data_IF_561852131826
#
_entry.id   IF_561852131826
#
_cell.length_a   1.000
_cell.length_b   1.000
_cell.length_c   1.000
_cell.angle_alpha   90.00
_cell.angle_beta   90.00
_cell.angle_gamma   90.00
#
_symmetry.space_group_name_H-M   'P 1'
#
loop_
_entity.id
_entity.type
_entity.pdbx_description
1 polymer ?
#
# COMPACT_ATOMS: atom_id res chain seq x y z
N UNK A 1 31.93 31.28 39.25
CA UNK A 1 30.64 30.72 39.31
C UNK A 1 29.73 30.57 38.28
N UNK A 2 29.98 30.66 36.71
CA UNK A 2 28.81 30.54 35.38
C UNK A 2 29.65 28.84 35.23
N UNK A 3 31.50 28.48 35.15
CA UNK A 3 32.12 27.22 35.39
C UNK A 3 31.52 26.11 35.91
N UNK A 4 30.88 26.40 37.37
CA UNK A 4 30.34 25.96 38.56
C UNK A 4 29.28 25.34 37.79
N UNK A 5 27.67 26.30 37.75
CA UNK A 5 26.69 25.92 36.82
C UNK A 5 26.67 25.49 35.99
N UNK A 6 27.58 25.92 34.94
CA UNK A 6 27.54 24.42 33.38
C UNK A 6 27.73 23.37 33.77
N UNK A 7 29.13 22.85 34.60
CA UNK A 7 29.25 20.98 35.00
C UNK A 7 27.99 20.44 36.27
N UNK A 8 27.14 21.47 36.74
CA UNK A 8 26.50 21.00 37.64
C UNK A 8 25.28 20.85 37.01
N UNK A 9 24.46 21.38 35.74
CA UNK A 9 23.52 21.31 34.58
C UNK A 9 23.70 19.75 33.44
N UNK A 10 25.26 19.69 33.58
CA UNK A 10 25.71 18.74 32.52
C UNK A 10 25.64 17.44 33.74
N UNK A 11 25.81 17.28 34.69
CA UNK A 11 26.35 16.37 35.57
C UNK A 11 24.14 15.88 36.48
N UNK A 12 23.58 16.73 36.24
CA UNK A 12 22.14 16.26 36.33
C UNK A 12 21.31 16.10 34.86
N UNK A 13 21.67 16.31 34.02
CA UNK A 13 20.78 16.26 32.68
C UNK A 13 21.88 14.63 32.63
N UNK A 14 23.09 14.37 32.71
CA UNK A 14 23.51 13.05 32.27
C UNK A 14 22.80 12.19 33.75
N UNK A 15 22.65 12.06 34.42
CA UNK A 15 21.98 11.55 36.13
C UNK A 15 20.12 11.48 36.03
N UNK A 16 19.34 12.39 35.18
CA UNK A 16 18.30 12.21 34.74
C UNK A 16 18.50 11.46 33.78
N UNK A 17 19.30 11.10 32.76
CA UNK A 17 19.73 10.47 31.26
C UNK A 17 19.60 8.86 31.81
N UNK A 18 20.54 8.76 32.32
CA UNK A 18 20.55 7.22 33.69
C UNK A 18 19.75 6.78 34.49
N UNK A 19 18.97 7.86 34.83
CA UNK A 19 17.62 7.24 35.84
C UNK A 19 16.84 6.97 34.15
N UNK A 20 16.29 7.70 33.58
CA UNK A 20 15.50 8.15 32.52
C UNK A 20 15.58 6.40 31.64
N UNK A 21 16.84 5.78 31.25
CA UNK A 21 17.31 4.91 30.68
C UNK A 21 17.23 3.83 31.65
N UNK A 22 17.49 3.36 32.84
CA UNK A 22 17.22 2.21 33.86
C UNK A 22 15.68 2.16 33.92
N UNK A 23 14.84 2.82 33.94
CA UNK A 23 13.67 3.26 34.07
C UNK A 23 12.94 2.21 32.56
N UNK A 24 13.20 3.06 31.89
CA UNK A 24 12.92 2.14 30.38
C UNK A 24 13.44 0.67 29.77
N UNK A 25 14.46 0.39 30.56
CA UNK A 25 15.07 -0.74 30.70
C UNK A 25 14.45 -1.84 31.20
N UNK A 26 14.09 -1.33 32.46
CA UNK A 26 12.78 -1.91 32.91
C UNK A 26 11.63 -2.34 32.89
N UNK A 27 11.04 -1.08 32.00
CA UNK A 27 9.80 -1.29 31.33
C UNK A 27 9.92 -2.36 30.45
N UNK A 28 10.80 -2.54 29.77
CA UNK A 28 11.19 -3.24 28.33
C UNK A 28 11.38 -4.84 29.14
N UNK A 29 11.81 -4.70 30.00
CA UNK A 29 11.78 -6.15 30.81
C UNK A 29 10.51 -6.47 31.41
N UNK A 30 9.65 -5.82 32.11
CA UNK A 30 8.39 -6.07 32.55
C UNK A 30 7.46 -6.15 30.98
N UNK A 31 7.18 -5.56 30.41
CA UNK A 31 6.87 -6.20 28.55
C UNK A 31 7.18 -7.28 28.02
N UNK A 32 8.20 -7.38 28.23
CA UNK A 32 8.72 -8.95 26.93
C UNK A 32 8.40 -10.14 28.23
N UNK A 33 8.31 -9.75 29.56
CA UNK A 33 7.74 -10.95 30.33
C UNK A 33 6.48 -11.37 30.20
N UNK A 34 5.70 -10.38 30.47
CA UNK A 34 4.65 -10.11 29.96
C UNK A 34 3.81 -10.54 28.73
N UNK A 35 4.58 -10.37 27.78
CA UNK A 35 4.45 -11.36 26.31
C UNK A 35 4.89 -12.50 26.38
N UNK A 36 6.03 -13.11 26.94
CA UNK A 36 6.36 -14.19 27.30
C UNK A 36 5.00 -14.93 27.69
N UNK A 37 4.52 -14.61 28.84
CA UNK A 37 3.75 -14.77 29.50
C UNK A 37 2.38 -15.55 29.17
N UNK A 38 1.95 -14.16 28.62
CA UNK A 38 0.72 -14.59 27.75
C UNK A 38 0.46 -15.14 26.46
N UNK A 39 2.34 -15.07 25.81
CA UNK A 39 2.03 -16.00 24.34
C UNK A 39 2.29 -17.42 24.61
N UNK A 40 2.80 -17.65 25.80
CA UNK A 40 3.09 -18.97 26.10
C UNK A 40 1.94 -19.59 26.19
N UNK A 41 0.94 -19.15 26.87
CA UNK A 41 -0.86 -19.43 27.49
C UNK A 41 -1.47 -19.33 26.02
N UNK A 42 -1.44 -18.42 25.12
CA UNK A 42 -1.88 -18.60 23.96
C UNK A 42 -1.67 -20.14 22.77
N UNK A 43 0.17 -19.81 22.85
CA UNK A 43 0.61 -21.04 22.02
C UNK A 43 0.20 -22.41 22.73
N UNK A 44 -0.44 -22.82 23.71
CA UNK A 44 -0.95 -23.81 24.91
C UNK A 44 -2.23 -24.09 24.00
N UNK A 45 -2.80 -23.27 24.49
CA UNK A 45 -4.56 -23.18 24.04
C UNK A 45 -4.93 -23.29 22.48
N UNK A 46 -3.70 -22.80 21.95
CA UNK A 46 -3.58 -23.17 20.09
C UNK A 46 -3.49 -24.28 19.44
N UNK A 47 -2.08 -25.10 20.27
CA UNK A 47 -1.82 -26.30 20.01
C UNK A 47 -3.12 -27.29 20.57
N UNK A 48 -4.14 -27.17 21.63
CA UNK A 48 -4.78 -28.09 22.40
C UNK A 48 -6.14 -27.67 21.06
N UNK A 49 -6.36 -26.17 20.81
CA UNK A 49 -7.48 -26.41 19.77
C UNK A 49 -7.12 -26.42 17.87
N UNK A 50 -6.10 -26.38 17.42
CA UNK A 50 -5.50 -27.08 16.48
C UNK A 50 -5.94 -28.66 16.20
N UNK A 51 -6.02 -29.48 17.29
CA UNK A 51 -6.46 -30.94 17.17
C UNK A 51 -8.09 -31.07 17.19
N UNK A 52 -9.09 -30.52 17.11
CA UNK A 52 -10.09 -29.62 17.09
C UNK A 52 -10.99 -29.18 15.95
N UNK A 53 -9.72 -28.08 15.58
CA UNK A 53 -10.55 -27.25 14.40
C UNK A 53 -9.62 -26.59 13.66
N UNK A 54 -9.67 -26.20 12.67
CA UNK A 54 -8.61 -25.53 11.89
C UNK A 54 -9.02 -24.21 11.66
N UNK A 55 -8.22 -23.25 12.21
CA UNK A 55 -8.88 -21.69 12.30
C UNK A 55 -7.45 -21.03 11.03
N UNK A 56 -7.40 -20.43 10.50
CA UNK A 56 -7.04 -19.38 9.44
C UNK A 56 -6.75 -17.99 10.02
N UNK A 57 -5.61 -17.42 10.21
CA UNK A 57 -5.16 -15.83 10.19
C UNK A 57 -4.79 -15.53 9.11
N UNK A 58 -4.39 -14.03 8.79
CA UNK A 58 -3.58 -13.41 7.84
C UNK A 58 -3.22 -12.07 8.69
N UNK A 59 -1.84 -12.07 8.92
CA UNK A 59 -0.85 -11.10 9.34
C UNK A 59 -0.94 -10.39 8.32
N UNK A 60 -1.71 -8.96 8.65
CA UNK A 60 -1.65 -7.59 8.30
C UNK A 60 -0.34 -7.11 8.63
N UNK A 61 0.34 -6.56 7.79
CA UNK A 61 1.65 -5.60 7.76
C UNK A 61 0.99 -3.84 8.74
N UNK A 62 1.88 -3.54 9.65
CA UNK A 62 1.80 -2.26 10.02
C UNK A 62 2.67 -1.13 10.04
N UNK A 63 1.99 0.39 9.63
CA UNK A 63 0.54 0.59 9.95
C UNK A 63 -0.30 0.68 8.87
N UNK A 64 0.04 0.21 7.07
CA UNK A 64 -0.30 0.36 5.91
C UNK A 64 -0.82 -0.73 5.67
N UNK A 65 -0.62 -1.95 5.86
CA UNK A 65 -0.61 -2.94 4.95
C UNK A 65 -2.16 -3.24 4.21
N UNK A 66 -2.34 -1.96 3.22
CA UNK A 66 -3.75 -2.66 2.68
C UNK A 66 -3.36 -3.88 1.74
N UNK A 67 -3.65 -5.40 2.20
CA UNK A 67 -3.74 -6.46 1.71
C UNK A 67 -5.60 -6.55 1.38
N UNK A 68 -5.70 -6.01 0.14
CA UNK A 68 -6.96 -6.21 -0.34
C UNK A 68 -7.15 -7.58 -0.50
N UNK A 69 -7.75 -8.60 0.54
CA UNK A 69 -8.30 -9.48 0.95
C UNK A 69 -9.69 -8.93 0.67
N UNK A 70 -10.11 -10.50 -0.36
CA UNK A 70 -11.53 -10.57 -0.46
C UNK A 70 -12.26 -11.15 0.73
N UNK A 71 -12.61 -10.99 1.53
CA UNK A 71 -12.65 -11.77 2.99
C UNK A 71 -13.62 -12.53 2.84
N UNK A 72 -14.91 -12.09 2.27
CA UNK A 72 -16.38 -12.70 2.19
C UNK A 72 -16.43 -14.14 1.46
N UNK A 73 -15.30 -14.31 -0.07
CA UNK A 73 -15.03 -15.13 -0.99
C UNK A 73 -14.17 -16.08 -0.52
N UNK A 74 -12.99 -15.53 0.57
CA UNK A 74 -12.12 -16.40 1.03
C UNK A 74 -12.79 -17.11 2.46
N UNK A 75 -13.32 -16.69 2.90
CA UNK A 75 -14.12 -17.24 4.17
C UNK A 75 -14.95 -18.31 3.55
N UNK A 76 -15.64 -18.01 2.40
CA UNK A 76 -16.36 -19.08 1.85
C UNK A 76 -15.71 -20.35 1.28
N UNK A 77 -14.40 -20.19 0.68
CA UNK A 77 -13.77 -20.95 -0.17
C UNK A 77 -13.16 -22.21 1.32
N UNK A 78 -13.06 -21.77 2.14
CA UNK A 78 -11.90 -22.18 2.65
C UNK A 78 -12.92 -22.80 3.81
N UNK A 79 -14.15 -22.33 4.05
CA UNK A 79 -15.56 -23.32 4.73
C UNK A 79 -15.86 -24.66 3.97
N UNK A 80 -15.57 -24.12 2.71
CA UNK A 80 -15.74 -25.56 1.48
C UNK A 80 -14.36 -26.78 2.07
N UNK A 81 -13.47 -26.45 2.43
CA UNK A 81 -12.94 -27.18 3.50
C UNK A 81 -12.30 -27.33 4.80
N UNK A 82 -13.97 -27.55 5.08
CA UNK A 82 -13.31 -27.14 6.62
C UNK A 82 -12.87 -26.05 7.47
N UNK A 83 -12.06 -25.04 7.26
CA UNK A 83 -11.70 -24.32 7.81
C UNK A 83 -12.28 -23.19 8.13
N UNK A 84 -12.00 -22.34 8.86
CA UNK A 84 -12.61 -21.36 9.43
C UNK A 84 -11.56 -19.94 9.12
N UNK A 85 -12.16 -19.12 8.83
CA UNK A 85 -11.31 -17.89 8.37
C UNK A 85 -11.34 -17.10 9.79
N UNK A 86 -10.16 -16.72 10.48
CA UNK A 86 -10.14 -16.28 11.96
C UNK A 86 -10.15 -14.98 11.66
N UNK A 87 -10.05 -13.78 10.40
CA UNK A 87 -9.58 -12.74 10.44
C UNK A 87 -8.98 -12.01 10.47
N UNK A 88 -8.76 -10.98 10.12
CA UNK A 88 -6.99 -10.25 10.11
C UNK A 88 -6.49 -9.95 11.37
N UNK A 89 -5.24 -10.05 11.55
CA UNK A 89 -4.51 -9.40 12.60
C UNK A 89 -3.49 -8.92 12.48
N UNK A 90 -2.85 -8.09 13.00
CA UNK A 90 -1.61 -6.56 13.17
C UNK A 90 -0.53 -6.97 13.93
N UNK A 91 0.48 -7.20 14.08
CA UNK A 91 1.63 -7.14 15.15
C UNK A 91 2.09 -5.42 15.74
N UNK A 92 2.55 -5.71 17.02
CA UNK A 92 2.80 -3.89 17.12
C UNK A 92 4.49 -3.99 16.62
N UNK A 93 4.77 -2.67 16.28
CA UNK A 93 5.86 -2.00 16.13
C UNK A 93 6.42 -1.88 17.59
N UNK A 94 5.78 -1.89 18.24
CA UNK A 94 6.65 -1.90 19.89
C UNK A 94 6.59 -3.53 20.46
N UNK A 95 8.47 -3.78 20.44
CA UNK A 95 8.76 -5.05 20.91
C UNK A 95 8.35 -5.46 22.33
N UNK A 96 7.75 -6.55 22.38
CA UNK A 96 7.16 -6.93 23.44
C UNK A 96 5.63 -6.70 24.10
N UNK A 97 5.30 -5.70 23.04
CA UNK A 97 3.83 -5.40 23.21
C UNK A 97 2.70 -6.68 22.96
N UNK A 98 1.52 -7.00 23.64
CA UNK A 98 1.18 -8.35 23.09
C UNK A 98 -0.38 -7.26 22.90
N UNK A 99 -0.67 -7.21 21.67
CA UNK A 99 -2.23 -7.59 21.08
C UNK A 99 -2.67 -8.35 21.66
N UNK A 100 -4.07 -8.99 21.51
CA UNK A 100 -5.08 -9.57 22.12
C UNK A 100 -4.61 -10.65 21.14
N UNK A 101 -4.24 -11.84 21.77
CA UNK A 101 -4.36 -13.30 21.36
C UNK A 101 -3.47 -13.70 20.16
N UNK A 102 -2.70 -12.33 19.94
CA UNK A 102 -1.22 -12.51 18.96
C UNK A 102 -1.17 -13.79 18.54
N UNK A 103 -0.28 -14.47 19.51
CA UNK A 103 0.45 -15.42 19.48
C UNK A 103 -0.47 -17.11 19.45
N UNK A 104 -1.99 -16.96 19.96
CA UNK A 104 -2.88 -17.99 19.36
C UNK A 104 -3.02 -17.70 18.30
N UNK A 105 -3.58 -16.77 17.37
CA UNK A 105 -3.70 -16.07 16.21
C UNK A 105 -2.49 -17.05 14.98
N UNK A 106 -1.22 -16.05 15.45
CA UNK A 106 -0.18 -16.87 14.64
C UNK A 106 0.30 -18.39 14.81
N UNK A 107 0.03 -19.01 16.14
CA UNK A 107 0.35 -19.93 16.28
C UNK A 107 -1.28 -21.23 15.70
N UNK A 108 -2.39 -20.86 15.23
CA UNK A 108 -3.06 -21.36 14.69
C UNK A 108 -3.17 -21.33 13.31
N UNK A 109 -2.56 -20.11 12.53
CA UNK A 109 -2.20 -20.03 11.08
C UNK A 109 -1.10 -21.03 10.96
N UNK A 110 -0.32 -20.95 11.35
CA UNK A 110 0.95 -22.14 11.63
C UNK A 110 0.81 -23.66 11.60
N UNK A 111 -0.29 -24.03 13.07
CA UNK A 111 -0.78 -25.26 12.29
C UNK A 111 -1.79 -25.86 11.71
N UNK A 112 -2.60 -24.90 10.34
CA UNK A 112 -3.19 -24.85 9.44
C UNK A 112 -1.99 -25.00 8.17
N UNK A 113 -0.96 -23.85 8.46
CA UNK A 113 -0.40 -24.09 6.77
C UNK A 113 0.66 -25.01 6.86
N UNK A 114 0.94 -26.20 8.51
CA UNK A 114 1.62 -27.29 8.42
C UNK A 114 0.78 -28.41 7.99
N UNK A 115 -0.49 -28.06 7.87
CA UNK A 115 -1.41 -29.24 7.59
C UNK A 115 -1.63 -29.21 6.51
N UNK A 116 -2.20 -27.97 5.51
CA UNK A 116 -2.61 -27.85 4.12
C UNK A 116 -1.19 -27.59 3.09
N UNK A 117 0.26 -26.66 3.98
CA UNK A 117 0.80 -26.23 3.24
C UNK A 117 0.92 -24.39 3.21
N UNK A 118 1.62 -23.71 2.74
CA UNK A 118 1.40 -22.03 2.67
C UNK A 118 0.98 -22.08 1.45
N UNK A 119 1.41 -22.58 0.24
CA UNK A 119 0.92 -22.34 -1.17
C UNK A 119 -0.32 -22.94 -1.70
N UNK A 120 -1.16 -23.65 -0.62
CA UNK A 120 -2.24 -24.06 -0.34
C UNK A 120 -3.60 -22.64 -0.13
N UNK A 121 -3.02 -21.89 0.93
CA UNK A 121 -3.71 -20.66 0.94
C UNK A 121 -3.72 -19.96 0.81
N UNK A 122 -2.39 -19.55 0.12
CA UNK A 122 -1.58 -18.58 -1.47
C UNK A 122 -2.96 -18.42 -2.62
N UNK A 123 -3.22 -19.95 -2.98
CA UNK A 123 -3.93 -20.51 -3.90
C UNK A 123 -5.39 -19.92 -3.72
N UNK A 124 -5.87 -20.24 -2.25
CA UNK A 124 -6.81 -20.23 -2.03
C UNK A 124 -7.08 -18.98 -2.22
N UNK A 125 -6.28 -17.84 -1.81
CA UNK A 125 -6.15 -16.35 -1.75
C UNK A 125 -6.61 -15.75 -3.33
N UNK A 126 -5.79 -16.27 -4.25
CA UNK A 126 -5.99 -16.19 -5.51
C UNK A 126 -7.65 -16.81 -5.70
N UNK A 127 -8.16 -17.56 -6.08
CA UNK A 127 -9.35 -18.18 -6.30
C UNK A 127 -10.27 -17.35 -5.44
N UNK A 128 -10.18 -16.89 -4.49
CA UNK A 128 -11.52 -15.68 -4.00
C UNK A 128 -11.36 -14.53 -4.47
N UNK A 129 -9.63 -13.94 -5.13
CA UNK A 129 -9.65 -12.84 -6.08
C UNK A 129 -10.51 -13.04 -7.43
N UNK A 130 -10.31 -14.07 -7.92
CA UNK A 130 -10.70 -14.64 -9.17
C UNK A 130 -12.49 -14.66 -9.11
N UNK A 131 -13.18 -14.54 -8.15
CA UNK A 131 -14.24 -14.85 -7.77
C UNK A 131 -15.03 -13.51 -7.40
N UNK A 132 -13.77 -12.75 -6.74
CA UNK A 132 -14.23 -11.49 -6.46
C UNK A 132 -14.38 -10.21 -7.78
N UNK A 133 -13.23 -10.62 -8.61
CA UNK A 133 -13.82 -10.04 -10.13
C UNK A 133 -14.28 -10.44 -10.71
N UNK A 134 -15.02 -11.19 -11.01
CA UNK A 134 -15.93 -11.68 -11.51
C UNK A 134 -17.56 -11.56 -11.14
N UNK A 135 -17.91 -11.26 -9.67
CA UNK A 135 -18.50 -10.49 -9.19
C UNK A 135 -19.18 -9.08 -9.06
N UNK A 136 -17.96 -8.41 -9.17
CA UNK A 136 -17.78 -7.56 -9.27
C UNK A 136 -16.50 -6.72 -10.56
N UNK A 137 -17.70 -6.64 -11.50
CA UNK A 137 -16.66 -6.65 -12.93
C UNK A 137 -16.86 -4.90 -13.02
N UNK A 138 -17.70 -4.15 -12.30
CA UNK A 138 -17.68 -2.39 -12.27
C UNK A 138 -16.57 -2.12 -11.43
N UNK A 139 -15.40 -3.34 -10.70
CA UNK A 139 -14.97 -2.55 -9.15
C UNK A 139 -13.75 -1.81 -10.40
N UNK A 140 -13.49 -0.25 -10.38
CA UNK A 140 -12.06 0.05 -10.34
C UNK A 140 -10.72 -0.18 -9.17
N UNK A 141 -9.77 -0.41 -9.70
CA UNK A 141 -9.21 -1.07 -8.89
C UNK A 141 -7.88 0.32 -8.73
N UNK A 142 -7.55 0.51 -7.97
CA UNK A 142 -6.66 2.10 -7.53
C UNK A 142 -4.92 2.23 -7.37
N UNK A 143 -4.48 2.66 -8.15
CA UNK A 143 -3.27 2.94 -8.06
C UNK A 143 -2.52 2.92 -7.20
N UNK A 144 -0.37 1.99 -7.14
CA UNK A 144 0.30 1.99 -6.46
C UNK A 144 0.49 0.95 -5.48
N UNK A 145 -0.62 0.36 -4.84
CA UNK A 145 -0.95 -1.17 -3.96
C UNK A 145 -1.28 -1.84 -4.56
N UNK A 146 -2.72 -1.81 -5.31
CA UNK A 146 -2.60 -2.99 -6.16
C UNK A 146 -2.45 -3.06 -7.74
N UNK A 147 -1.21 -2.73 -8.29
CA UNK A 147 -1.33 -3.12 -9.46
C UNK A 147 0.21 -3.11 -9.84
N UNK A 148 0.88 -3.85 -10.65
CA UNK A 148 2.11 -3.75 -11.43
C UNK A 148 2.80 -2.16 -11.53
N UNK A 149 3.72 -2.12 -11.22
CA UNK A 149 4.54 -0.31 -11.21
C UNK A 149 5.30 -0.75 -12.69
N UNK A 150 5.68 -1.83 -12.62
CA UNK A 150 6.26 -1.45 -14.20
C UNK A 150 5.43 -1.50 -15.27
N UNK A 151 4.48 -1.78 -15.21
CA UNK A 151 2.92 -1.73 -16.09
C UNK A 151 2.59 -0.27 -16.33
N UNK A 152 2.67 0.14 -15.10
CA UNK A 152 2.50 1.85 -14.70
C UNK A 152 3.40 2.63 -15.61
N UNK A 153 4.67 2.69 -15.16
CA UNK A 153 5.81 3.05 -15.72
C UNK A 153 5.79 3.49 -17.12
N UNK A 154 5.24 2.33 -18.18
CA UNK A 154 5.60 1.89 -19.27
C UNK A 154 4.08 2.77 -19.85
N UNK A 155 3.34 2.39 -19.32
CA UNK A 155 2.12 3.45 -19.45
C UNK A 155 2.37 5.05 -19.72
N UNK A 156 3.20 5.50 -18.60
CA UNK A 156 3.59 6.58 -18.22
C UNK A 156 4.52 7.15 -19.19
N UNK A 157 5.15 6.31 -19.71
CA UNK A 157 6.44 6.79 -20.66
C UNK A 157 5.73 6.89 -22.35
N UNK A 158 4.51 5.79 -22.95
CA UNK A 158 3.95 6.27 -24.17
C UNK A 158 3.79 7.27 -23.71
N UNK A 159 2.56 7.64 -23.05
CA UNK A 159 1.76 8.97 -22.85
C UNK A 159 3.01 10.00 -23.06
N UNK A 160 3.70 10.36 -22.04
CA UNK A 160 4.91 11.42 -22.43
C UNK A 160 5.87 11.38 -23.51
N UNK A 161 6.33 10.04 -24.32
CA UNK A 161 6.79 10.02 -25.89
C UNK A 161 5.20 10.86 -26.74
N UNK A 162 4.15 10.00 -26.60
CA UNK A 162 3.65 10.74 -27.69
C UNK A 162 2.88 12.07 -27.32
N UNK A 163 2.67 12.59 -26.31
CA UNK A 163 2.68 13.88 -26.08
C UNK A 163 3.70 14.71 -26.98
N UNK A 164 4.90 14.27 -26.60
CA UNK A 164 6.28 16.03 -27.17
C UNK A 164 6.31 15.23 -28.53
N UNK A 165 6.35 14.08 -29.01
CA UNK A 165 6.13 13.90 -30.18
C UNK A 165 5.55 14.53 -31.39
N UNK A 166 4.16 15.48 -30.82
CA UNK A 166 2.95 15.55 -31.72
C UNK A 166 2.75 17.10 -31.11
N UNK A 167 3.25 17.51 -30.12
CA UNK A 167 3.48 18.87 -29.09
C UNK A 167 4.85 19.82 -29.33
N UNK A 168 4.40 20.67 -29.93
CA UNK A 168 5.62 21.61 -29.92
C UNK A 168 5.08 23.20 -28.57
N UNK A 169 6.07 23.87 -27.94
CA UNK A 169 5.75 24.61 -26.89
C UNK A 169 5.71 25.99 -27.77
N UNK A 170 4.44 26.73 -27.50
CA UNK A 170 4.48 28.22 -28.10
C UNK A 170 5.76 28.68 -27.93
N UNK A 171 5.65 29.70 -29.12
CA UNK A 171 7.13 30.64 -28.68
C UNK A 171 7.82 31.35 -27.66
N UNK A 172 6.20 32.00 -27.36
CA UNK A 172 6.35 33.06 -25.64
C UNK A 172 5.91 31.89 -24.31
N UNK A 173 5.99 30.39 -24.74
CA UNK A 173 6.16 29.89 -23.19
C UNK A 173 7.16 29.83 -22.69
N UNK A 174 6.95 30.31 -21.25
CA UNK A 174 8.20 30.59 -20.72
C UNK A 174 8.76 28.99 -19.94
N UNK A 175 10.38 28.99 -20.14
CA UNK A 175 10.97 27.69 -19.78
C UNK A 175 10.59 28.29 -18.44
N UNK A 176 10.74 27.22 -17.62
CA UNK A 176 10.96 26.90 -16.13
C UNK A 176 12.55 27.35 -15.98
N UNK A 177 13.11 27.94 -14.86
CA UNK A 177 14.72 27.95 -14.26
C UNK A 177 14.51 26.82 -13.61
N UNK A 178 15.72 26.10 -13.24
CA UNK A 178 16.47 25.02 -12.47
C UNK A 178 15.92 25.34 -11.58
N UNK A 179 16.02 26.26 -10.47
CA UNK A 179 15.57 26.32 -9.29
C UNK A 179 14.14 26.04 -8.97
N UNK A 180 13.10 26.65 -10.10
CA UNK A 180 11.90 26.69 -10.13
C UNK A 180 10.81 25.27 -9.67
N UNK A 181 9.83 25.25 -9.51
CA UNK A 181 8.82 23.87 -9.22
C UNK A 181 8.94 23.66 -10.72
N UNK A 182 7.84 22.65 -11.14
CA UNK A 182 8.03 22.16 -12.15
C UNK A 182 6.22 22.63 -12.66
N UNK A 183 6.36 23.21 -13.63
CA UNK A 183 4.38 23.13 -14.16
C UNK A 183 4.52 21.73 -14.45
N UNK A 184 3.19 20.37 -14.56
CA UNK A 184 2.44 19.81 -14.58
C UNK A 184 1.35 19.38 -15.24
N UNK A 185 1.09 18.46 -15.84
CA UNK A 185 -0.71 17.88 -15.97
C UNK A 185 -0.67 17.16 -15.09
N UNK A 186 -1.71 16.52 -14.49
CA UNK A 186 -2.54 14.70 -14.14
C UNK A 186 -3.54 15.24 -15.20
N UNK A 187 -3.20 13.52 -15.38
CA UNK A 187 -4.70 13.29 -16.14
C UNK A 187 -5.15 11.75 -15.63
N UNK A 188 -5.88 11.67 -15.28
CA UNK A 188 -6.98 11.22 -14.60
C UNK A 188 -7.90 10.46 -15.50
N UNK A 189 -7.57 8.97 -15.48
CA UNK A 189 -9.12 8.10 -16.33
C UNK A 189 -9.07 7.03 -15.97
N UNK A 190 -10.12 6.14 -16.23
CA UNK A 190 -10.03 4.45 -15.88
C UNK A 190 -9.85 4.03 -17.26
N UNK A 191 -9.13 2.62 -17.15
CA UNK A 191 -9.11 2.08 -18.14
C UNK A 191 -9.63 0.75 -17.60
N UNK A 192 -10.48 0.02 -19.33
CA UNK A 192 -11.40 -0.83 -18.66
C UNK A 192 -10.64 -1.90 -19.23
N UNK A 193 -10.77 -3.44 -19.00
CA UNK A 193 -10.57 -4.87 -19.16
C UNK A 193 -10.05 -4.95 -20.40
N UNK A 194 -10.56 -4.19 -21.52
CA UNK A 194 -10.53 -4.16 -23.29
C UNK A 194 -9.24 -3.23 -23.41
N UNK A 195 -9.23 -1.96 -22.59
CA UNK A 195 -7.64 -1.06 -22.83
C UNK A 195 -8.73 -0.19 -23.25
N UNK A 196 -10.11 0.22 -23.33
CA UNK A 196 -10.98 1.42 -23.45
C UNK A 196 -10.76 2.26 -22.00
N UNK A 197 -10.59 3.68 -22.66
CA UNK A 197 -10.34 4.67 -22.14
C UNK A 197 -11.90 5.36 -21.46
N UNK A 198 -12.30 4.92 -20.14
CA UNK A 198 -13.53 6.22 -19.45
C UNK A 198 -12.99 7.26 -18.70
N UNK A 199 -14.50 8.20 -18.24
CA UNK A 199 -14.01 9.47 -17.47
C UNK A 199 -12.39 10.51 -17.50
N UNK A 200 -12.38 10.49 -18.60
CA UNK A 200 -11.06 11.69 -18.72
C UNK A 200 -11.12 12.54 -17.79
N UNK A 201 -9.87 13.10 -17.04
CA UNK A 201 -9.95 14.71 -15.86
C UNK A 201 -8.86 15.09 -16.28
N UNK A 202 -8.20 16.56 -16.52
CA UNK A 202 -7.37 16.95 -16.44
C UNK A 202 -7.32 17.59 -15.71
N UNK A 203 -6.21 18.06 -14.69
CA UNK A 203 -5.65 19.04 -13.97
C UNK A 203 -4.53 19.43 -14.45
N UNK A 204 -4.10 20.88 -14.45
CA UNK A 204 -3.01 21.43 -15.41
C UNK A 204 -2.92 22.50 -14.14
N UNK A 205 -1.16 22.44 -13.61
CA UNK A 205 -0.98 23.71 -12.97
C UNK A 205 0.54 24.03 -13.57
N UNK A 206 0.35 25.36 -13.80
CA UNK A 206 1.43 25.99 -14.72
C UNK A 206 2.30 27.12 -13.61
N UNK A 207 3.71 27.28 -13.49
CA UNK A 207 3.91 27.94 -12.22
C UNK A 207 4.32 29.08 -12.55
N UNK A 208 4.60 29.52 -13.63
CA UNK A 208 4.87 30.63 -14.03
C UNK A 208 3.14 31.38 -14.84
N UNK A 209 2.69 32.62 -14.46
CA UNK A 209 1.13 32.78 -14.67
C UNK A 209 1.31 33.34 -16.22
N UNK A 210 2.38 33.35 -16.83
CA UNK A 210 2.64 34.30 -18.32
C UNK A 210 2.23 32.64 -19.19
N UNK A 211 2.20 31.73 -18.58
CA UNK A 211 2.03 30.44 -19.40
C UNK A 211 0.13 30.05 -19.24
N UNK A 212 -0.28 30.46 -18.35
CA UNK A 212 -1.85 30.54 -18.37
C UNK A 212 -2.72 30.50 -19.46
N UNK A 213 -2.24 31.44 -20.42
CA UNK A 213 -2.87 31.41 -21.60
C UNK A 213 -3.01 30.61 -22.36
N UNK A 214 -1.75 29.40 -22.22
CA UNK A 214 -1.09 28.10 -23.30
C UNK A 214 -2.53 27.21 -22.76
N UNK A 215 -2.85 26.90 -22.00
CA UNK A 215 -3.45 26.03 -20.68
C UNK A 215 -4.24 25.08 -21.65
N UNK A 216 -5.64 26.12 -22.49
CA UNK A 216 -6.64 25.44 -23.19
C UNK A 216 -5.85 24.49 -24.51
N UNK A 217 -4.67 25.38 -24.76
CA UNK A 217 -4.10 24.24 -26.17
C UNK A 217 -3.21 23.16 -25.11
N UNK A 218 -2.35 23.34 -24.38
CA UNK A 218 -1.82 22.06 -23.39
C UNK A 218 -2.94 21.02 -23.22
N UNK A 219 -4.23 21.65 -22.75
CA UNK A 219 -4.72 20.51 -22.32
C UNK A 219 -5.52 20.12 -23.68
N UNK A 220 -6.16 20.76 -24.70
CA UNK A 220 -6.38 19.93 -25.92
C UNK A 220 -5.44 19.32 -26.52
N UNK A 221 -4.33 19.22 -26.25
CA UNK A 221 -3.20 18.33 -26.65
C UNK A 221 -3.14 17.42 -26.05
N UNK A 222 -3.43 17.02 -25.06
CA UNK A 222 -3.35 16.63 -23.76
C UNK A 222 -4.54 15.12 -24.07
N UNK A 223 -5.78 16.09 -24.42
CA UNK A 223 -7.12 15.45 -24.64
C UNK A 223 -6.93 14.23 -26.32
N UNK A 224 -6.36 14.99 -26.97
CA UNK A 224 -5.27 14.51 -28.36
C UNK A 224 -4.90 12.84 -28.24
N UNK A 225 -3.78 13.43 -27.74
CA UNK A 225 -2.82 12.36 -27.27
C UNK A 225 -3.31 10.76 -26.44
N UNK A 226 -4.11 11.44 -25.39
CA UNK A 226 -5.00 10.49 -24.29
C UNK A 226 -5.35 9.35 -25.66
N UNK A 227 -6.40 9.95 -26.22
CA UNK A 227 -7.75 9.28 -26.97
C UNK A 227 -6.81 8.80 -28.16
N UNK A 228 -5.87 8.74 -28.64
CA UNK A 228 -5.19 8.44 -29.53
C UNK A 228 -4.33 6.60 -29.32
N UNK A 229 -4.18 7.30 -27.80
CA UNK A 229 -3.20 5.61 -27.28
C UNK A 229 -3.97 4.50 -26.88
N UNK A 230 -3.50 3.44 -27.83
CA UNK A 230 -4.58 2.02 -27.51
C UNK A 230 -3.40 1.73 -26.19
N UNK A 231 -4.20 1.85 -25.01
CA UNK A 231 -4.51 1.96 -23.44
C UNK A 231 -3.88 -0.01 -23.12
N UNK A 232 -3.10 -0.42 -22.86
CA UNK A 232 -3.66 -1.52 -22.00
C UNK A 232 -4.12 -2.21 -21.05
N UNK A 233 -5.24 -2.55 -20.92
CA UNK A 233 -5.41 -3.13 -19.55
C UNK A 233 -4.53 -3.35 -18.46
N UNK A 234 -5.25 -2.79 -16.96
CA UNK A 234 -3.70 -3.53 -16.35
C UNK A 234 -3.97 -4.70 -15.56
N UNK A 235 -3.18 -5.35 -14.88
CA UNK A 235 -3.22 -6.53 -13.78
C UNK A 235 -3.25 -6.40 -12.83
N UNK A 236 -3.93 -7.27 -11.67
CA UNK A 236 -3.75 -7.21 -10.36
C UNK A 236 -3.83 -8.87 -10.41
N UNK A 237 -2.23 -8.92 -9.40
CA UNK A 237 -2.12 -10.65 -9.14
C UNK A 237 -2.00 -11.74 -10.53
N UNK A 238 -2.49 -11.02 -11.61
CA UNK A 238 -2.10 -12.22 -12.68
C UNK A 238 -3.90 -12.09 -13.17
N UNK A 239 -4.63 -10.88 -12.46
CA UNK A 239 -5.84 -10.92 -13.08
C UNK A 239 -5.87 -9.64 -13.87
N UNK A 240 -6.43 -9.45 -15.23
CA UNK A 240 -7.09 -8.21 -15.94
C UNK A 240 -7.80 -7.38 -15.81
N UNK A 241 -7.99 -6.27 -14.75
CA UNK A 241 -8.47 -5.50 -14.19
C UNK A 241 -8.96 -4.03 -15.05
N UNK A 242 -10.64 -3.92 -14.47
CA UNK A 242 -10.66 -2.15 -14.48
C UNK A 242 -10.25 -1.58 -13.45
N UNK A 243 -9.19 -0.14 -13.92
CA UNK A 243 -7.95 0.71 -12.92
C UNK A 243 -8.33 2.13 -13.11
N UNK A 244 -7.97 2.82 -12.25
CA UNK A 244 -7.61 4.08 -12.42
C UNK A 244 -6.21 4.00 -12.70
N UNK A 245 -6.10 5.26 -13.79
CA UNK A 245 -4.97 5.45 -14.56
C UNK A 245 -4.65 7.02 -14.09
N UNK A 246 -3.71 7.50 -13.71
CA UNK A 246 -3.06 9.10 -12.89
C UNK A 246 -1.84 9.21 -13.76
N UNK A 247 -1.42 9.45 -14.66
CA UNK A 247 -0.07 9.64 -15.01
C UNK A 247 0.04 11.30 -15.37
N UNK A 248 1.16 12.00 -14.39
CA UNK A 248 1.61 12.84 -14.80
C UNK A 248 2.37 13.31 -15.86
N UNK A 249 2.24 14.62 -16.42
CA UNK A 249 2.79 15.13 -17.68
C UNK A 249 3.58 16.30 -17.16
N UNK A 250 5.27 16.12 -16.93
CA UNK A 250 5.97 17.50 -16.71
C UNK A 250 6.13 18.35 -17.90
N UNK A 251 5.63 19.50 -17.38
CA UNK A 251 5.81 20.47 -18.50
C UNK A 251 6.97 21.65 -18.04
N UNK A 252 7.72 21.83 -19.43
CA UNK A 252 9.02 22.40 -18.90
C UNK A 252 8.96 23.53 -18.08
#
# INVERSE_FOLDING_TARGET
>A
MKKLLVLFLVLNCAFIYSQSDSLRKKWIEELNEKFEKNCKKDSEKASIDSKIKTLYYINVPAPDGEEFLQEKEFAKILSEENITFGGLWMGSDISGYYTDSLCYKSSMTRYAEAKFGKEFFKNKKLQALEIFIKENPNRIFHNYEDLDRDFVIKQQDILNKEFWVNFSLPKDYVIRKAEDYYSYAIVDFVIDKNGEMTDLRIDIKLQNPKNEQFKPLIENQIIKTVRKIKWLPNNYKGFIVKSEFSPTLGLP
#
